data_IF_679386170165
#
_entry.id   IF_679386170165
#
_cell.length_a   1.000
_cell.length_b   1.000
_cell.length_c   1.000
_cell.angle_alpha   90.00
_cell.angle_beta   90.00
_cell.angle_gamma   90.00
#
_symmetry.space_group_name_H-M   'P 1'
#
loop_
_entity.id
_entity.type
_entity.pdbx_description
1 polymer ?
#
# COMPACT_ATOMS: atom_id res chain seq x y z
N UNK A 1 -2.73 -5.86 -77.44
CA UNK A 1 -2.83 -6.40 -75.98
C UNK A 1 -1.62 -6.49 -75.38
N UNK A 2 -1.42 -5.29 -74.54
CA UNK A 2 -0.19 -5.49 -73.78
C UNK A 2 -0.87 -5.34 -71.95
N UNK A 3 -0.45 -6.95 -71.62
CA UNK A 3 -0.89 -6.90 -69.87
C UNK A 3 0.26 -6.55 -69.07
N UNK A 4 -0.45 -5.23 -68.14
CA UNK A 4 0.73 -4.75 -67.60
C UNK A 4 0.57 -5.69 -65.89
N UNK A 5 1.84 -6.49 -65.90
CA UNK A 5 1.77 -6.97 -64.34
C UNK A 5 2.55 -6.13 -63.27
N UNK A 6 0.85 -5.93 -62.23
CA UNK A 6 1.66 -5.49 -61.18
C UNK A 6 2.28 -6.37 -60.22
N UNK A 7 3.29 -5.63 -59.65
CA UNK A 7 3.94 -6.31 -58.57
C UNK A 7 3.57 -6.00 -57.58
N UNK A 8 3.02 -6.53 -56.51
CA UNK A 8 2.80 -6.02 -54.99
C UNK A 8 3.50 -6.71 -54.33
N UNK A 9 4.72 -5.46 -54.06
CA UNK A 9 5.60 -5.85 -52.62
C UNK A 9 5.11 -6.27 -51.53
N UNK A 10 5.64 -7.44 -50.75
CA UNK A 10 5.24 -7.52 -49.33
C UNK A 10 5.32 -6.55 -48.74
N UNK A 11 4.82 -5.59 -48.12
CA UNK A 11 4.76 -4.81 -46.89
C UNK A 11 5.02 -5.58 -45.27
N UNK A 12 6.30 -6.14 -45.12
CA UNK A 12 6.48 -6.63 -44.01
C UNK A 12 7.08 -5.76 -42.88
N UNK A 13 5.55 -5.26 -42.43
CA UNK A 13 5.59 -5.05 -40.59
C UNK A 13 6.00 -5.43 -39.68
N UNK A 14 7.23 -5.46 -39.90
CA UNK A 14 7.79 -5.57 -38.81
C UNK A 14 8.32 -4.96 -37.87
N UNK A 15 7.32 -4.54 -36.77
CA UNK A 15 7.52 -4.18 -36.19
C UNK A 15 7.61 -4.70 -34.90
N UNK A 16 9.03 -5.30 -34.85
CA UNK A 16 9.28 -6.05 -33.56
C UNK A 16 9.16 -5.54 -32.46
N UNK A 17 8.06 -5.44 -31.63
CA UNK A 17 7.83 -4.44 -29.92
C UNK A 17 9.43 -5.15 -29.61
N UNK A 18 10.26 -4.02 -29.34
CA UNK A 18 11.74 -4.23 -28.49
C UNK A 18 11.18 -4.36 -27.25
N UNK A 19 11.54 -5.81 -26.87
CA UNK A 19 11.39 -6.28 -25.43
C UNK A 19 12.06 -5.57 -24.41
N UNK A 20 11.70 -4.45 -23.69
CA UNK A 20 12.96 -3.35 -23.20
C UNK A 20 12.96 -4.14 -21.70
N UNK A 21 12.78 -5.02 -21.25
CA UNK A 21 12.79 -5.88 -20.05
C UNK A 21 12.78 -7.27 -20.38
N UNK A 22 13.85 -7.91 -19.32
CA UNK A 22 14.19 -9.32 -19.35
C UNK A 22 13.66 -9.97 -18.27
N UNK A 23 12.18 -10.89 -18.20
CA UNK A 23 12.08 -11.27 -16.80
C UNK A 23 12.47 -13.16 -16.53
N UNK A 24 12.80 -12.76 -15.46
CA UNK A 24 13.42 -14.63 -15.13
C UNK A 24 12.21 -14.91 -14.08
N UNK A 25 12.27 -15.74 -13.66
CA UNK A 25 10.80 -16.59 -12.80
C UNK A 25 12.05 -16.83 -11.97
N UNK A 26 12.04 -16.79 -10.41
CA UNK A 26 12.63 -17.24 -9.06
C UNK A 26 11.45 -18.07 -8.05
N UNK A 27 12.06 -19.31 -7.49
CA UNK A 27 11.45 -19.48 -6.31
C UNK A 27 12.39 -19.24 -5.03
N UNK A 28 12.03 -18.47 -4.14
CA UNK A 28 12.89 -18.26 -3.05
C UNK A 28 12.48 -19.29 -2.00
N UNK A 29 13.38 -19.87 -1.00
CA UNK A 29 12.80 -20.76 0.15
C UNK A 29 12.84 -19.90 1.44
N UNK A 30 11.93 -19.98 1.98
CA UNK A 30 11.70 -18.95 3.06
C UNK A 30 11.39 -19.46 4.33
N UNK A 31 11.96 -20.77 4.39
CA UNK A 31 12.22 -21.45 5.26
C UNK A 31 11.14 -22.40 5.62
N UNK A 32 11.39 -23.28 6.52
CA UNK A 32 10.42 -24.62 7.56
C UNK A 32 9.65 -25.05 6.09
N UNK A 33 10.04 -25.26 5.19
CA UNK A 33 9.40 -25.93 4.19
C UNK A 33 8.57 -24.97 3.38
N UNK A 34 8.30 -23.89 3.19
CA UNK A 34 7.64 -22.95 2.93
C UNK A 34 8.30 -22.05 1.79
N UNK A 35 8.11 -22.17 0.30
CA UNK A 35 8.46 -21.39 -0.77
C UNK A 35 7.38 -20.46 -1.52
N UNK A 36 8.15 -19.25 -1.87
CA UNK A 36 7.39 -18.36 -2.78
C UNK A 36 7.79 -18.05 -4.06
N UNK A 37 6.91 -17.71 -4.61
CA UNK A 37 7.27 -17.52 -6.42
C UNK A 37 7.88 -15.73 -6.08
N UNK A 38 8.94 -15.48 -7.29
CA UNK A 38 8.98 -14.44 -7.20
C UNK A 38 9.72 -14.12 -8.84
N UNK A 39 9.76 -13.11 -9.42
CA UNK A 39 10.18 -12.73 -10.74
C UNK A 39 11.34 -11.00 -10.57
N UNK A 40 12.21 -11.63 -11.25
CA UNK A 40 13.61 -10.83 -11.31
C UNK A 40 13.13 -9.94 -12.68
N UNK A 41 12.87 -8.65 -12.99
CA UNK A 41 12.51 -7.99 -13.78
C UNK A 41 14.14 -7.62 -13.90
N UNK A 42 15.12 -7.49 -15.13
CA UNK A 42 15.82 -6.88 -15.84
C UNK A 42 15.93 -5.83 -16.75
N UNK A 43 16.96 -5.12 -17.21
CA UNK A 43 17.14 -4.43 -18.39
C UNK A 43 17.36 -5.14 -19.28
N UNK A 44 16.84 -5.01 -20.63
CA UNK A 44 17.10 -5.82 -22.12
C UNK A 44 18.23 -5.54 -22.77
N UNK A 45 18.70 -4.34 -22.27
CA UNK A 45 19.59 -3.75 -22.89
C UNK A 45 21.16 -3.60 -21.71
N UNK A 46 22.49 -4.12 -21.80
CA UNK A 46 23.40 -4.13 -20.91
C UNK A 46 23.37 -5.51 -20.73
N UNK A 47 24.49 -5.69 -19.88
CA UNK A 47 25.09 -6.95 -19.23
C UNK A 47 25.49 -6.81 -18.09
N UNK A 48 24.91 -5.70 -16.99
CA UNK A 48 25.01 -5.55 -16.14
C UNK A 48 26.47 -5.25 -15.64
N UNK A 49 26.69 -4.93 -14.26
CA UNK A 49 25.59 -5.27 -12.63
C UNK A 49 24.94 -4.20 -12.95
N UNK A 50 24.11 -4.50 -12.05
CA UNK A 50 22.67 -2.86 -12.61
C UNK A 50 22.50 -2.61 -10.98
N UNK A 51 22.14 -1.88 -10.73
CA UNK A 51 21.75 -1.48 -9.58
C UNK A 51 20.10 -1.63 -8.73
N UNK A 52 19.89 -2.36 -7.80
CA UNK A 52 18.79 -3.58 -7.31
C UNK A 52 18.47 -2.54 -6.61
N UNK A 53 16.95 -2.91 -6.80
CA UNK A 53 15.54 -2.96 -5.65
C UNK A 53 15.02 -4.02 -5.63
N UNK A 54 14.50 -4.28 -4.21
CA UNK A 54 13.77 -5.35 -4.26
C UNK A 54 12.35 -4.31 -3.24
N UNK A 55 11.15 -5.29 -3.81
CA UNK A 55 9.81 -4.68 -3.62
C UNK A 55 9.46 -5.21 -2.49
N UNK A 56 8.96 -4.41 -1.29
CA UNK A 56 8.45 -5.41 -0.14
C UNK A 56 6.68 -4.56 0.39
N UNK A 57 6.10 -5.47 0.59
CA UNK A 57 4.31 -5.29 0.31
C UNK A 57 3.69 -5.01 1.61
N UNK A 58 2.53 -4.53 1.11
CA UNK A 58 2.07 -3.63 2.23
C UNK A 58 1.17 -4.81 3.01
N UNK A 59 0.04 -4.35 3.77
CA UNK A 59 -0.70 -5.61 4.85
C UNK A 59 -1.70 -6.45 4.03
N UNK A 60 -2.03 -7.01 4.05
CA UNK A 60 -2.87 -8.12 3.45
C UNK A 60 -2.39 -9.27 2.57
N UNK A 61 -2.92 -9.90 1.68
CA UNK A 61 -2.99 -11.33 0.59
C UNK A 61 -2.49 -11.05 -0.36
N UNK A 62 -0.88 -10.00 -0.20
CA UNK A 62 -0.81 -9.38 -1.23
C UNK A 62 0.56 -10.49 -2.58
N UNK A 63 0.39 -10.72 -3.49
CA UNK A 63 0.82 -11.52 -4.41
C UNK A 63 2.00 -10.29 -5.05
N UNK A 64 3.23 -10.68 -6.26
CA UNK A 64 4.26 -9.70 -5.95
C UNK A 64 3.92 -8.64 -6.80
N UNK A 65 2.40 -8.65 -7.59
CA UNK A 65 2.21 -7.08 -8.40
C UNK A 65 1.80 -6.48 -6.83
N UNK A 66 1.42 -6.67 -6.51
CA UNK A 66 0.14 -5.79 -4.86
C UNK A 66 -1.07 -5.61 -5.85
N UNK A 67 -1.44 -6.61 -6.54
CA UNK A 67 -2.62 -6.76 -7.45
C UNK A 67 -3.72 -6.12 -6.36
N UNK A 68 -4.81 -5.13 -6.97
CA UNK A 68 -5.91 -4.85 -6.53
C UNK A 68 -6.87 -4.25 -7.30
N UNK A 69 -7.88 -3.41 -6.82
CA UNK A 69 -8.79 -2.99 -7.72
C UNK A 69 -8.48 -1.24 -7.89
N UNK A 70 -8.87 -0.59 -8.53
CA UNK A 70 -9.45 0.75 -7.89
C UNK A 70 -10.97 1.14 -7.94
N UNK A 71 -10.95 1.73 -7.07
CA UNK A 71 -12.39 2.15 -7.06
C UNK A 71 -13.51 3.14 -8.01
N UNK A 72 -14.05 3.05 -8.58
CA UNK A 72 -14.70 3.60 -10.03
C UNK A 72 -16.27 2.89 -9.07
N UNK A 73 -17.00 4.56 -9.20
CA UNK A 73 -18.37 4.54 -9.35
C UNK A 73 -19.52 4.44 -10.85
N UNK A 74 -19.97 3.29 -11.20
CA UNK A 74 -20.32 3.20 -11.85
C UNK A 74 -21.79 4.65 -11.96
N UNK A 75 -21.50 5.48 -13.02
CA UNK A 75 -22.62 6.41 -12.73
C UNK A 75 -23.93 5.91 -13.14
N UNK A 76 -24.20 4.96 -14.29
CA UNK A 76 -25.25 4.36 -14.77
C UNK A 76 -26.26 3.72 -13.62
N UNK A 77 -25.42 2.98 -12.74
CA UNK A 77 -25.95 1.87 -11.95
C UNK A 77 -25.80 2.00 -10.21
N UNK A 78 -24.87 3.20 -10.22
CA UNK A 78 -24.22 3.46 -8.55
C UNK A 78 -23.39 2.27 -8.14
N UNK A 79 -22.95 1.10 -9.18
CA UNK A 79 -21.77 0.38 -8.61
C UNK A 79 -20.69 0.80 -8.09
N UNK A 80 -20.55 0.24 -7.32
CA UNK A 80 -18.83 0.10 -6.96
C UNK A 80 -17.71 -0.58 -7.84
N UNK A 81 -16.82 -0.25 -9.13
CA UNK A 81 -16.51 -1.42 -9.98
C UNK A 81 -14.82 -1.23 -9.25
N UNK A 82 -14.29 -2.37 -9.21
CA UNK A 82 -12.48 -2.24 -8.99
C UNK A 82 -11.95 -2.99 -10.02
N UNK A 83 -11.34 -2.21 -11.16
CA UNK A 83 -10.68 -2.92 -12.38
C UNK A 83 -9.16 -3.14 -11.35
N UNK A 84 -8.76 -4.02 -12.25
CA UNK A 84 -7.19 -4.82 -11.50
C UNK A 84 -6.16 -3.43 -11.64
N UNK A 85 -5.69 -2.83 -10.68
CA UNK A 85 -4.55 -2.63 -10.25
C UNK A 85 -2.91 -3.18 -10.20
N UNK A 86 -1.97 -2.90 -10.66
CA UNK A 86 -0.48 -3.85 -10.08
C UNK A 86 0.12 -2.49 -10.03
N UNK A 87 0.52 -1.90 -8.21
CA UNK A 87 1.00 -0.79 -8.39
C UNK A 87 2.90 -1.57 -8.39
N UNK A 88 2.87 -2.70 -7.86
CA UNK A 88 4.64 -3.20 -7.77
C UNK A 88 5.12 -3.78 -8.82
N UNK A 89 3.81 -3.85 -10.06
CA UNK A 89 4.28 -4.18 -11.53
C UNK A 89 4.65 -2.77 -12.33
N UNK A 90 4.22 -2.21 -11.94
CA UNK A 90 4.16 -0.73 -12.57
C UNK A 90 5.85 0.28 -12.37
N UNK A 91 6.01 -0.10 -10.66
CA UNK A 91 7.04 0.12 -10.23
C UNK A 91 8.69 -0.74 -11.01
N UNK A 92 8.24 -1.95 -11.08
CA UNK A 92 9.28 -3.04 -11.52
C UNK A 92 9.44 -2.95 -13.10
N UNK A 93 8.12 -2.71 -14.22
CA UNK A 93 8.51 -2.26 -15.37
C UNK A 93 9.40 -0.69 -15.71
N UNK A 94 8.82 0.06 -14.72
CA UNK A 94 9.32 1.64 -14.78
C UNK A 94 10.74 1.41 -14.91
N UNK A 95 10.99 1.04 -13.23
CA UNK A 95 12.27 0.96 -13.00
C UNK A 95 13.54 0.11 -14.00
N UNK A 96 12.91 -0.87 -14.44
CA UNK A 96 13.68 -1.88 -15.03
C UNK A 96 13.85 -1.56 -16.43
N UNK A 97 13.27 -0.81 -17.07
CA UNK A 97 13.49 -0.41 -18.55
C UNK A 97 13.91 0.74 -18.25
N UNK A 98 14.74 1.62 -17.06
CA UNK A 98 15.88 2.63 -17.00
C UNK A 98 17.05 1.65 -16.19
N UNK A 99 17.23 0.47 -16.60
CA UNK A 99 18.49 0.17 -15.80
C UNK A 99 18.28 -0.49 -14.54
N UNK A 100 17.64 -0.65 -13.85
CA UNK A 100 17.39 -1.07 -12.31
C UNK A 100 16.92 -3.07 -12.52
N UNK A 101 17.86 -3.75 -11.80
CA UNK A 101 16.92 -5.18 -11.72
C UNK A 101 16.29 -5.20 -10.20
N UNK A 102 14.71 -5.36 -10.55
CA UNK A 102 13.96 -5.37 -9.71
C UNK A 102 13.46 -6.56 -9.34
N UNK A 103 13.76 -6.92 -8.19
CA UNK A 103 12.91 -8.49 -7.65
C UNK A 103 11.76 -8.04 -6.97
N UNK A 104 10.40 -8.88 -7.32
CA UNK A 104 9.18 -9.07 -6.78
C UNK A 104 9.09 -10.44 -6.44
N UNK A 105 7.93 -10.46 -4.94
CA UNK A 105 7.94 -11.98 -4.49
C UNK A 105 6.62 -12.09 -4.23
N UNK A 106 5.70 -13.26 -4.12
CA UNK A 106 4.74 -13.73 -3.67
C UNK A 106 4.80 -13.24 -2.15
N UNK A 107 3.90 -13.09 -0.82
CA UNK A 107 3.57 -12.88 0.22
C UNK A 107 3.99 -14.33 0.82
N UNK A 108 3.80 -14.84 1.72
CA UNK A 108 4.13 -16.23 2.30
C UNK A 108 2.20 -16.89 2.12
N UNK A 109 2.32 -18.28 1.34
CA UNK A 109 1.52 -18.90 1.14
C UNK A 109 0.47 -18.26 0.47
N UNK A 110 0.18 -17.54 -0.74
CA UNK A 110 -0.21 -16.15 -1.38
C UNK A 110 0.63 -16.40 -2.68
N UNK A 111 -0.44 -16.80 -3.81
CA UNK A 111 0.20 -16.63 -5.58
C UNK A 111 -1.14 -15.27 -6.12
N UNK A 112 -0.86 -15.83 -7.73
CA UNK A 112 -1.45 -14.28 -8.24
C UNK A 112 -2.50 -14.14 -7.91
N UNK A 113 -2.65 -12.65 -8.24
CA UNK A 113 -3.97 -12.64 -8.02
C UNK A 113 -4.97 -12.69 -6.73
N UNK A 114 -4.57 -12.17 -5.59
CA UNK A 114 -4.51 -12.34 -4.26
C UNK A 114 -5.08 -13.63 -3.84
N UNK A 115 -4.77 -14.80 -4.41
CA UNK A 115 -5.29 -16.55 -4.41
C UNK A 115 -4.11 -17.09 -3.15
N UNK A 116 -5.52 -16.80 -2.35
CA UNK A 116 -4.77 -18.15 -0.56
C UNK A 116 -4.22 -19.20 -1.05
N UNK A 117 -3.00 -19.45 -1.29
CA UNK A 117 -2.73 -20.80 -1.40
C UNK A 117 -2.75 -21.94 -0.57
N UNK A 118 -2.42 -21.49 0.77
CA UNK A 118 -2.47 -21.97 2.24
C UNK A 118 -2.44 -20.72 3.02
N UNK A 119 -3.84 -21.17 3.30
CA UNK A 119 -4.40 -20.33 5.06
C UNK A 119 -3.52 -20.71 5.76
N UNK A 120 -3.21 -21.81 6.07
CA UNK A 120 -2.31 -21.65 7.51
C UNK A 120 -0.92 -20.96 7.67
N UNK A 121 -0.29 -21.07 6.17
CA UNK A 121 0.51 -20.24 6.33
C UNK A 121 0.75 -18.80 5.98
N UNK A 122 -0.25 -18.13 5.35
CA UNK A 122 -0.53 -16.64 5.02
C UNK A 122 -1.05 -16.44 6.73
N UNK A 123 -2.23 -16.84 6.72
CA UNK A 123 -3.08 -16.72 8.32
C UNK A 123 -2.33 -16.73 9.75
N UNK A 124 -1.50 -17.67 9.41
CA UNK A 124 -0.24 -17.48 11.08
C UNK A 124 0.66 -16.93 10.71
N UNK A 125 1.09 -15.74 9.81
CA UNK A 125 2.20 -15.57 9.30
C UNK A 125 2.65 -13.86 10.67
N UNK A 126 3.59 -13.88 10.92
CA UNK A 126 3.96 -12.86 12.24
C UNK A 126 4.58 -11.93 11.54
N UNK A 127 4.99 -10.95 11.77
CA UNK A 127 5.37 -9.67 11.44
C UNK A 127 7.32 -10.35 11.20
N UNK A 128 7.31 -10.36 12.40
CA UNK A 128 8.77 -11.59 12.08
C UNK A 128 9.38 -12.37 11.21
N UNK A 129 8.36 -13.01 10.84
CA UNK A 129 8.15 -13.67 9.50
C UNK A 129 8.39 -12.87 8.08
N UNK A 130 7.52 -12.00 8.52
CA UNK A 130 7.02 -10.97 7.07
C UNK A 130 8.60 -10.17 7.14
N UNK A 131 9.09 -10.26 8.21
CA UNK A 131 10.95 -9.48 8.02
C UNK A 131 11.72 -10.69 7.36
N UNK A 132 11.49 -11.86 7.89
CA UNK A 132 12.60 -12.62 7.86
C UNK A 132 12.83 -12.95 5.99
N UNK A 133 11.12 -13.09 5.53
CA UNK A 133 11.22 -13.60 4.15
C UNK A 133 11.72 -11.89 3.59
N UNK A 134 11.57 -10.96 3.62
CA UNK A 134 11.91 -9.94 3.28
C UNK A 134 13.48 -9.99 3.01
N UNK A 135 14.25 -10.20 4.06
CA UNK A 135 15.73 -10.70 4.34
C UNK A 135 15.86 -12.05 3.18
N UNK A 136 15.30 -12.89 3.15
CA UNK A 136 15.78 -14.51 1.91
C UNK A 136 15.58 -13.67 0.93
N UNK A 137 14.60 -12.99 0.68
CA UNK A 137 14.56 -11.98 -0.52
C UNK A 137 15.34 -11.22 -1.04
N UNK A 138 16.17 -10.56 -0.09
CA UNK A 138 17.09 -9.61 -0.34
C UNK A 138 18.98 -10.36 -0.75
N UNK A 139 18.61 -11.90 0.28
CA UNK A 139 19.23 -12.63 0.03
C UNK A 139 19.83 -13.51 -1.57
N UNK A 140 18.62 -13.67 -2.03
CA UNK A 140 18.23 -14.11 -3.13
C UNK A 140 18.67 -13.37 -4.41
N UNK A 141 18.54 -11.65 -4.75
CA UNK A 141 18.51 -10.54 -4.88
C UNK A 141 19.76 -10.66 -5.34
N UNK A 142 20.70 -10.30 -4.46
CA UNK A 142 22.34 -9.72 -3.95
C UNK A 142 23.65 -10.90 -4.80
N UNK A 143 22.84 -12.19 -4.87
CA UNK A 143 22.95 -13.69 -5.71
C UNK A 143 23.16 -13.25 -6.98
N UNK A 144 22.08 -12.53 -7.92
CA UNK A 144 22.42 -12.74 -8.96
C UNK A 144 23.19 -12.25 -9.91
N UNK A 145 23.84 -12.27 -10.74
CA UNK A 145 25.08 -12.51 -11.45
C UNK A 145 25.03 -10.45 -12.28
N UNK A 146 23.64 -10.71 -12.52
CA UNK A 146 23.63 -8.99 -13.15
C UNK A 146 23.33 -8.27 -12.01
N UNK A 147 23.24 -7.98 -10.47
CA UNK A 147 23.19 -7.53 -9.57
C UNK A 147 24.09 -6.86 -9.22
N UNK A 148 24.20 -5.86 -9.53
CA UNK A 148 25.07 -4.57 -8.08
C UNK A 148 25.07 -4.93 -6.97
N UNK A 149 25.79 -5.65 -6.16
CA UNK A 149 25.41 -6.16 -4.80
C UNK A 149 25.99 -4.76 -4.02
N UNK A 150 26.45 -3.69 -4.58
CA UNK A 150 27.13 -2.38 -3.77
C UNK A 150 26.09 -1.37 -4.14
N UNK A 151 24.82 -1.32 -4.70
CA UNK A 151 23.94 -0.44 -4.63
C UNK A 151 22.24 -1.42 -4.69
N UNK A 152 21.75 -1.50 -3.56
CA UNK A 152 20.84 -1.87 -3.13
C UNK A 152 19.92 -1.33 -2.31
N UNK A 153 18.53 -1.12 -2.92
CA UNK A 153 17.57 -0.33 -2.23
C UNK A 153 16.31 -1.48 -2.08
N UNK A 154 16.00 -0.82 -0.98
CA UNK A 154 14.62 -1.81 -0.41
C UNK A 154 13.33 -0.82 -0.44
N UNK A 155 12.18 -0.84 -1.29
CA UNK A 155 10.95 -0.35 -1.36
C UNK A 155 9.91 -1.09 -0.02
N UNK A 156 9.69 -0.25 0.47
CA UNK A 156 8.68 -0.65 1.30
C UNK A 156 6.82 0.16 0.97
N UNK A 157 5.81 -0.83 0.52
CA UNK A 157 4.68 0.03 0.69
C UNK A 157 4.31 -0.20 1.89
N UNK A 158 2.97 0.56 2.59
CA UNK A 158 2.20 0.49 3.40
C UNK A 158 2.99 0.05 4.68
N UNK A 159 2.65 -1.39 5.53
CA UNK A 159 3.33 -1.95 6.43
C UNK A 159 4.75 -2.73 5.75
N UNK A 160 5.26 -3.03 4.41
CA UNK A 160 6.27 -2.91 4.12
C UNK A 160 7.61 -1.22 4.72
N UNK A 161 6.89 -0.46 5.06
CA UNK A 161 7.52 0.23 5.34
C UNK A 161 8.48 0.19 6.43
N UNK A 162 7.40 -0.34 7.74
CA UNK A 162 8.28 -0.79 8.74
C UNK A 162 9.54 -2.43 8.71
N UNK A 163 9.12 -3.13 8.12
CA UNK A 163 9.62 -4.35 7.04
C UNK A 163 11.25 -3.82 6.49
N UNK A 164 11.16 -2.64 5.84
CA UNK A 164 12.49 -2.35 4.98
C UNK A 164 13.49 -1.74 6.13
N UNK A 165 12.64 -0.81 6.97
CA UNK A 165 13.57 -0.27 8.09
C UNK A 165 14.42 -1.02 8.86
N UNK A 166 13.44 -2.41 9.31
CA UNK A 166 14.20 -3.29 10.21
C UNK A 166 15.12 -4.21 9.12
N UNK A 167 15.00 -4.43 7.61
CA UNK A 167 15.61 -5.76 7.03
C UNK A 167 17.15 -4.61 6.91
N UNK A 168 17.35 -3.32 6.75
CA UNK A 168 18.26 -2.66 6.56
C UNK A 168 18.78 -2.18 7.97
N UNK A 169 18.18 -1.82 9.06
CA UNK A 169 19.04 -2.27 10.38
C UNK A 169 19.94 -3.78 10.70
N UNK A 170 19.03 -4.74 10.15
CA UNK A 170 19.83 -6.56 10.24
C UNK A 170 20.90 -6.71 9.40
N UNK A 171 20.49 -5.83 7.95
CA UNK A 171 21.87 -6.15 6.90
C UNK A 171 22.49 -4.65 6.52
N UNK A 172 23.47 -4.02 7.65
CA UNK A 172 24.59 -3.14 7.21
C UNK A 172 26.02 -3.33 6.61
N UNK A 173 25.76 -2.58 5.10
CA UNK A 173 26.67 -2.66 4.19
C UNK A 173 26.13 -3.62 3.14
N UNK A 174 25.26 -3.99 3.34
CA UNK A 174 24.36 -4.61 2.20
C UNK A 174 23.28 -3.58 1.39
N UNK A 175 22.68 -2.90 2.37
CA UNK A 175 21.15 -2.17 1.70
C UNK A 175 21.91 -0.07 1.95
N UNK A 176 21.52 -0.02 0.85
CA UNK A 176 22.01 1.61 0.56
C UNK A 176 21.07 2.63 0.30
N UNK A 177 19.79 2.00 0.04
CA UNK A 177 18.65 3.16 0.36
C UNK A 177 17.40 2.62 1.13
N UNK A 178 15.99 3.15 1.20
CA UNK A 178 15.13 2.74 1.88
C UNK A 178 14.43 3.87 1.61
N UNK A 179 13.20 3.18 0.42
CA UNK A 179 12.03 3.97 -0.07
C UNK A 179 10.45 3.21 1.11
N UNK A 180 9.78 4.50 1.11
CA UNK A 180 8.92 4.01 2.58
C UNK A 180 7.71 4.80 1.38
N UNK A 181 6.72 4.16 0.55
CA UNK A 181 6.09 4.35 -0.14
C UNK A 181 4.12 4.35 1.02
N UNK A 182 3.92 5.30 1.12
CA UNK A 182 2.13 5.17 2.33
C UNK A 182 2.67 5.01 4.04
N UNK A 183 4.11 5.71 4.43
CA UNK A 183 4.56 5.14 5.67
C UNK A 183 3.98 5.19 6.54
N UNK A 184 4.56 4.00 7.32
CA UNK A 184 4.02 4.28 8.92
C UNK A 184 5.41 4.67 10.05
N UNK A 185 4.61 5.34 10.65
CA UNK A 185 5.72 5.85 12.04
C UNK A 185 5.55 4.92 12.72
N UNK A 186 3.94 5.06 13.44
CA UNK A 186 3.82 4.06 13.95
C UNK A 186 3.79 2.75 14.57
N UNK A 187 2.91 1.54 14.84
CA UNK A 187 2.64 0.03 14.33
C UNK A 187 1.36 0.35 13.95
N UNK A 188 0.95 -1.45 13.68
CA UNK A 188 -0.58 -1.46 12.81
C UNK A 188 -1.81 -1.27 14.05
N UNK A 189 -1.40 -1.32 15.17
CA UNK A 189 -2.82 -0.65 16.34
C UNK A 189 -2.73 0.70 16.06
N UNK A 190 -2.34 1.86 16.30
CA UNK A 190 -2.30 2.91 16.47
C UNK A 190 -3.11 3.07 14.64
N UNK A 191 -2.62 2.86 13.57
CA UNK A 191 -3.10 2.66 12.07
C UNK A 191 -4.71 2.33 12.30
N UNK A 192 -4.50 0.98 12.78
CA UNK A 192 -5.84 0.85 12.88
C UNK A 192 -7.25 1.35 13.46
N UNK A 193 -6.39 2.02 14.62
CA UNK A 193 -7.36 3.23 15.51
C UNK A 193 -7.87 4.36 14.42
N UNK A 194 -6.53 5.00 14.08
CA UNK A 194 -6.85 6.00 13.24
C UNK A 194 -8.20 5.67 12.21
N UNK A 195 -8.01 4.21 11.14
CA UNK A 195 -9.27 3.82 10.12
C UNK A 195 -9.91 3.53 10.51
N UNK A 196 -10.05 2.76 11.97
CA UNK A 196 -11.17 2.39 12.72
C UNK A 196 -12.31 3.01 13.36
N UNK A 197 -11.93 4.21 14.11
CA UNK A 197 -12.30 5.03 14.64
C UNK A 197 -12.07 6.72 14.05
N UNK A 198 -11.00 7.03 13.96
CA UNK A 198 -10.51 8.23 14.18
C UNK A 198 -10.99 9.45 12.34
N UNK A 199 -11.19 8.61 11.65
CA UNK A 199 -11.36 8.55 10.01
C UNK A 199 -13.00 8.39 10.14
N UNK A 200 -13.75 7.53 10.40
CA UNK A 200 -14.87 7.68 10.05
C UNK A 200 -15.85 8.64 11.24
N UNK A 201 -15.21 9.09 12.46
CA UNK A 201 -15.75 9.92 13.08
C UNK A 201 -15.35 11.21 12.56
N UNK A 202 -14.41 11.48 11.72
CA UNK A 202 -14.20 12.64 11.07
C UNK A 202 -14.76 12.74 9.87
N UNK A 203 -15.21 11.97 9.17
CA UNK A 203 -15.95 12.02 7.63
C UNK A 203 -17.43 12.14 8.06
N UNK A 204 -17.94 11.62 9.86
CA UNK A 204 -19.32 11.73 9.91
C UNK A 204 -19.38 13.01 10.26
N UNK A 205 -18.64 14.00 11.07
CA UNK A 205 -18.68 15.25 10.93
C UNK A 205 -18.34 15.97 10.11
N UNK A 206 -17.83 15.64 9.37
CA UNK A 206 -17.33 16.79 7.88
C UNK A 206 -17.88 16.93 6.47
N UNK A 207 -18.83 15.50 6.37
CA UNK A 207 -19.49 14.82 5.68
C UNK A 207 -21.31 14.28 5.93
N UNK A 208 -21.00 13.94 6.71
CA UNK A 208 -22.71 13.58 6.81
C UNK A 208 -23.46 14.80 7.86
N UNK A 209 -22.42 15.07 8.58
CA UNK A 209 -23.34 16.09 9.96
C UNK A 209 -23.25 17.66 9.43
N UNK A 210 -24.34 18.10 7.90
CA UNK A 210 -24.51 19.09 7.41
C UNK A 210 -24.73 20.11 7.79
N UNK A 211 -25.45 19.70 9.34
CA UNK A 211 -25.77 21.22 9.70
C UNK A 211 -24.81 21.64 11.40
N UNK A 212 -24.08 20.62 11.27
CA UNK A 212 -22.57 20.53 12.27
C UNK A 212 -23.07 20.59 13.99
N UNK A 213 -24.67 20.07 13.75
CA UNK A 213 -25.45 19.91 15.18
C UNK A 213 -24.56 18.32 16.31
N UNK A 214 -23.67 17.76 15.43
CA UNK A 214 -23.39 16.36 15.97
C UNK A 214 -24.25 15.01 16.28
N UNK A 215 -24.99 15.51 15.33
CA UNK A 215 -26.25 13.82 15.17
C UNK A 215 -26.65 13.44 13.72
N UNK A 216 -26.53 12.91 13.20
CA UNK A 216 -26.95 12.18 11.90
C UNK A 216 -28.28 11.29 12.01
N UNK A 217 -28.75 12.36 11.28
CA UNK A 217 -30.64 12.01 10.95
C UNK A 217 -30.23 11.36 9.72
N UNK A 218 -31.70 10.07 9.11
CA UNK A 218 -31.98 9.00 8.77
C UNK A 218 -31.94 10.03 7.35
N UNK A 219 -31.79 11.10 7.06
CA UNK A 219 -31.28 12.24 5.46
C UNK A 219 -30.28 12.62 5.13
N UNK A 220 -29.79 12.74 6.48
CA UNK A 220 -28.29 13.13 6.56
C UNK A 220 -27.05 11.22 5.83
N UNK A 221 -27.72 10.57 6.61
CA UNK A 221 -27.42 9.10 6.40
C UNK A 221 -27.16 8.69 5.03
N UNK A 222 -28.38 9.09 4.21
CA UNK A 222 -29.08 8.38 3.03
C UNK A 222 -28.46 9.56 2.15
N UNK A 223 -28.49 10.25 2.02
CA UNK A 223 -27.90 11.03 0.90
C UNK A 223 -26.68 10.99 0.60
N UNK A 224 -25.96 10.32 1.10
CA UNK A 224 -24.34 9.67 0.82
C UNK A 224 -24.40 8.49 1.01
N UNK A 225 -25.42 7.41 0.01
CA UNK A 225 -25.18 6.13 0.30
C UNK A 225 -23.62 5.91 0.42
N UNK A 226 -23.05 5.59 -0.72
CA UNK A 226 -21.75 5.01 -1.11
C UNK A 226 -20.41 5.65 -0.16
N UNK A 227 -20.50 6.82 0.30
CA UNK A 227 -19.51 7.17 0.66
C UNK A 227 -19.36 7.21 2.58
N UNK A 228 -21.00 6.84 3.00
CA UNK A 228 -20.99 6.62 4.44
C UNK A 228 -21.11 5.02 4.30
N UNK A 229 -20.88 4.15 3.18
CA UNK A 229 -20.64 2.68 3.35
C UNK A 229 -19.52 2.73 2.86
N UNK A 230 -18.18 3.25 2.60
CA UNK A 230 -16.88 3.53 2.64
C UNK A 230 -16.00 4.28 2.60
N UNK A 231 -15.93 4.27 3.96
CA UNK A 231 -14.35 5.12 4.78
C UNK A 231 -13.30 4.76 4.98
N UNK A 232 -11.98 4.77 4.26
CA UNK A 232 -11.12 4.50 3.82
C UNK A 232 -11.08 2.78 3.54
N UNK A 233 -10.65 1.68 4.43
CA UNK A 233 -11.38 0.21 4.19
C UNK A 233 -11.95 -0.10 5.34
N UNK A 234 -13.09 0.63 5.54
CA UNK A 234 -14.33 0.29 6.62
C UNK A 234 -15.62 0.42 5.41
N UNK A 235 -16.53 -0.54 6.05
CA UNK A 235 -17.55 -0.31 5.64
C UNK A 235 -18.55 0.39 6.55
N UNK A 236 -19.33 1.93 6.48
CA UNK A 236 -19.89 2.31 7.43
C UNK A 236 -21.48 2.48 6.61
N UNK A 237 -22.51 1.89 7.21
CA UNK A 237 -23.91 1.81 7.10
C UNK A 237 -24.60 2.60 8.07
N UNK A 238 -25.06 3.75 7.90
CA UNK A 238 -25.62 4.42 9.28
C UNK A 238 -27.10 4.26 8.67
N UNK A 239 -27.64 4.21 7.31
CA UNK A 239 -29.12 3.65 7.30
C UNK A 239 -28.99 3.17 6.42
N UNK A 240 -30.15 2.25 6.55
CA UNK A 240 -30.90 1.09 5.81
C UNK A 240 -32.21 1.12 5.46
N UNK A 241 -32.82 -0.19 4.18
CA UNK A 241 -33.67 0.07 3.96
C UNK A 241 -35.12 -0.93 4.64
N UNK A 242 -35.96 -0.67 5.36
CA UNK A 242 -36.43 -1.88 5.83
C UNK A 242 -37.67 -1.94 5.46
N UNK A 243 -38.43 -3.26 4.86
CA UNK A 243 -39.08 -3.89 4.16
C UNK A 243 -40.45 -3.64 5.93
N UNK A 244 -41.64 -2.67 5.15
CA UNK A 244 -42.70 -2.51 5.95
C UNK A 244 -44.08 -2.68 5.38
N UNK A 245 -44.98 -3.05 6.48
CA UNK A 245 -46.85 -3.16 6.02
C UNK A 245 -47.24 -2.30 4.49
N UNK A 246 -46.64 -0.93 4.80
CA UNK A 246 -46.78 -0.40 4.00
C UNK A 246 -45.90 0.30 2.78
N UNK A 247 -44.68 -0.74 2.65
CA UNK A 247 -43.26 -0.89 1.46
C UNK A 247 -42.47 -0.55 1.85
N UNK A 248 -41.44 -0.30 1.34
CA UNK A 248 -39.84 -0.04 1.99
C UNK A 248 -39.99 1.47 2.77
N UNK A 249 -39.32 1.56 3.83
CA UNK A 249 -38.99 2.64 4.39
C UNK A 249 -37.06 2.84 4.86
N UNK A 250 -36.69 4.02 4.74
CA UNK A 250 -35.26 4.13 5.10
C UNK A 250 -35.60 4.33 6.79
N UNK A 251 -34.53 3.08 7.33
CA UNK A 251 -34.25 3.86 8.87
C UNK A 251 -33.16 3.94 9.38
N UNK A 252 -32.40 4.29 10.29
CA UNK A 252 -31.29 4.65 10.64
C UNK A 252 -30.51 3.22 11.46
N UNK A 253 -29.47 2.54 11.01
CA UNK A 253 -28.54 1.37 11.40
C UNK A 253 -28.56 1.28 12.71
N UNK A 254 -29.96 -0.01 13.43
CA UNK A 254 -29.71 -0.25 14.62
C UNK A 254 -28.10 -0.73 15.37
N UNK A 255 -27.60 -0.65 14.76
CA UNK A 255 -26.08 -1.33 15.08
C UNK A 255 -25.20 0.40 16.09
N UNK A 256 -25.02 1.15 15.35
CA UNK A 256 -25.07 3.00 15.34
C UNK A 256 -26.25 3.73 16.15
N UNK A 257 -27.19 3.48 15.82
CA UNK A 257 -28.56 3.84 16.59
C UNK A 257 -28.85 3.28 17.75
N UNK A 258 -28.18 2.95 19.28
CA UNK A 258 -28.20 1.76 20.27
C UNK A 258 -29.34 2.58 21.12
N UNK A 259 -29.99 4.14 21.46
CA UNK A 259 -31.11 4.50 21.82
C UNK A 259 -32.04 4.04 21.31
N UNK A 260 -32.15 4.38 20.04
CA UNK A 260 -33.36 3.79 18.87
C UNK A 260 -34.27 5.11 18.69
N UNK A 261 -33.21 6.20 18.97
CA UNK A 261 -34.41 7.44 18.66
C UNK A 261 -34.23 7.96 17.18
N UNK A 262 -34.44 8.99 16.72
CA UNK A 262 -34.60 9.64 15.26
C UNK A 262 -32.78 9.97 14.70
N UNK A 263 -31.99 9.86 15.67
CA UNK A 263 -30.66 10.42 15.35
C UNK A 263 -29.89 9.10 15.57
N UNK A 264 -28.07 9.20 15.15
CA UNK A 264 -27.31 8.89 15.72
C UNK A 264 -26.37 10.07 16.63
N UNK A 265 -25.85 10.02 17.03
CA UNK A 265 -24.72 10.73 18.25
C UNK A 265 -23.48 10.63 17.53
N UNK A 266 -22.93 11.29 17.20
CA UNK A 266 -21.46 10.99 16.69
C UNK A 266 -20.40 10.36 17.86
N UNK A 267 -20.46 11.02 18.36
CA UNK A 267 -19.94 11.12 19.66
C UNK A 267 -20.41 10.11 21.13
N UNK A 268 -21.17 9.80 21.38
CA UNK A 268 -22.25 9.14 22.35
C UNK A 268 -22.95 8.23 21.97
N UNK A 269 -22.54 7.46 20.42
CA UNK A 269 -23.40 6.62 19.72
C UNK A 269 -22.17 5.58 18.83
N UNK A 270 -21.99 6.44 17.89
CA UNK A 270 -21.13 6.05 16.67
C UNK A 270 -19.76 6.29 17.18
N UNK A 271 -19.12 6.57 18.18
CA UNK A 271 -17.55 7.07 18.01
C UNK A 271 -17.29 5.69 19.49
N UNK A 272 -18.50 5.30 20.39
CA UNK A 272 -18.05 4.63 21.17
C UNK A 272 -18.48 3.35 20.49
N UNK A 273 -19.41 2.89 19.71
CA UNK A 273 -19.30 1.62 18.86
C UNK A 273 -18.38 1.57 18.28
N UNK A 274 -17.40 2.01 17.83
CA UNK A 274 -16.25 1.89 16.31
C UNK A 274 -15.36 1.75 17.44
N UNK A 275 -15.23 2.50 18.43
CA UNK A 275 -13.99 2.02 19.78
C UNK A 275 -14.85 0.24 20.00
N UNK A 276 -15.59 -0.08 20.85
CA UNK A 276 -15.93 -1.38 21.29
C UNK A 276 -15.73 -2.28 20.10
N UNK A 277 -16.09 -1.86 18.52
CA UNK A 277 -15.64 -2.60 17.68
C UNK A 277 -13.97 -3.41 17.37
N UNK A 278 -13.25 -2.50 17.60
CA UNK A 278 -11.78 -1.98 17.46
C UNK A 278 -11.44 -3.41 19.00
N UNK A 279 -11.96 -2.62 20.18
CA UNK A 279 -11.74 -3.87 21.35
C UNK A 279 -11.61 -5.23 21.16
N UNK A 280 -12.89 -5.47 20.36
CA UNK A 280 -13.24 -6.56 20.13
C UNK A 280 -12.78 -7.66 19.46
N UNK A 281 -12.06 -6.88 18.36
CA UNK A 281 -10.48 -7.39 17.42
C UNK A 281 -9.53 -7.56 18.23
N UNK A 282 -9.34 -6.67 19.31
CA UNK A 282 -8.00 -6.59 20.28
C UNK A 282 -7.92 -7.87 21.35
N UNK A 283 -9.22 -8.27 21.80
CA UNK A 283 -9.59 -9.13 23.15
C UNK A 283 -9.76 -10.62 22.17
N UNK A 284 -9.96 -10.86 20.83
CA UNK A 284 -9.52 -12.16 20.20
C UNK A 284 -8.17 -12.40 19.98
N UNK A 285 -6.93 -11.89 20.05
CA UNK A 285 -5.98 -11.48 19.90
C UNK A 285 -4.55 -12.12 21.12
N UNK A 286 -5.30 -12.92 21.52
CA UNK A 286 -3.69 -14.05 22.61
C UNK A 286 -2.79 -14.94 22.20
N UNK A 287 -2.57 -14.64 20.99
CA UNK A 287 -1.35 -14.74 19.79
C UNK A 287 -1.59 -16.29 19.65
N UNK A 288 -2.54 -17.00 19.52
CA UNK A 288 -2.98 -18.04 19.06
C UNK A 288 -3.29 -18.09 17.34
N UNK A 289 -2.42 -20.01 16.69
CA UNK A 289 -2.72 -20.28 15.76
C UNK A 289 -3.96 -20.13 15.41
N UNK A 290 -4.71 -20.36 14.04
CA UNK A 290 -5.78 -21.08 13.78
C UNK A 290 -4.94 -21.62 12.27
N UNK A 291 -6.23 -22.41 12.15
CA UNK A 291 -6.47 -23.05 11.01
C UNK A 291 -7.67 -22.80 9.95
N UNK A 292 -7.39 -23.12 8.51
CA UNK A 292 -8.59 -23.11 7.64
C UNK A 292 -8.90 -21.57 7.57
N UNK A 293 -9.18 -20.98 8.14
CA UNK A 293 -9.30 -19.34 7.82
C UNK A 293 -8.94 -18.65 6.57
N UNK A 294 -9.75 -17.47 5.58
CA UNK A 294 -9.29 -16.74 5.03
C UNK A 294 -8.92 -15.25 5.61
N UNK A 295 -8.91 -15.52 6.71
CA UNK A 295 -8.84 -14.14 7.24
C UNK A 295 -7.35 -14.05 7.99
N UNK A 296 -6.76 -12.94 9.07
CA UNK A 296 -5.53 -13.50 9.91
C UNK A 296 -6.14 -13.71 10.84
N UNK A 297 -4.84 -14.83 11.42
CA UNK A 297 -5.68 -15.83 13.01
C UNK A 297 -5.48 -14.48 13.94
N UNK A 298 -5.39 -14.78 15.01
CA UNK A 298 -5.29 -13.86 16.90
C UNK A 298 -3.79 -13.75 16.45
N UNK A 299 -2.81 -14.81 16.08
CA UNK A 299 -1.37 -14.46 15.89
C UNK A 299 -0.91 -13.37 15.26
N UNK A 300 -1.18 -13.26 13.77
CA UNK A 300 -0.86 -12.39 13.30
C UNK A 300 -1.45 -10.92 13.30
N UNK A 301 -2.83 -10.63 14.13
CA UNK A 301 -3.09 -9.33 14.78
C UNK A 301 -2.36 -9.10 15.46
N UNK A 302 -1.51 -9.89 17.18
CA UNK A 302 -0.88 -9.87 18.32
C UNK A 302 0.64 -9.46 17.80
N UNK A 303 1.02 -10.35 16.74
CA UNK A 303 2.23 -9.86 16.14
C UNK A 303 2.24 -8.47 15.65
N UNK A 304 1.65 -8.14 14.99
CA UNK A 304 1.91 -6.93 14.25
C UNK A 304 1.14 -5.94 15.37
N UNK A 305 0.52 -5.57 16.03
CA UNK A 305 -0.11 -4.75 17.02
C UNK A 305 1.15 -4.91 18.25
N UNK A 306 1.83 -5.22 17.86
CA UNK A 306 2.88 -5.74 19.50
C UNK A 306 4.29 -4.90 19.16
N UNK A 307 4.37 -4.73 17.22
CA UNK A 307 5.54 -4.35 16.38
C UNK A 307 5.76 -3.27 17.08
N UNK A 308 7.50 -2.92 17.32
CA UNK A 308 7.71 -1.83 18.09
C UNK A 308 8.12 -0.52 16.59
N UNK A 309 6.93 0.58 17.12
CA UNK A 309 6.92 1.48 15.61
C UNK A 309 8.16 1.92 15.59
N UNK A 310 7.91 2.35 13.85
CA UNK A 310 9.18 3.14 13.05
C UNK A 310 9.87 3.94 14.01
N UNK A 311 8.94 4.91 14.56
CA UNK A 311 9.42 5.88 15.45
C UNK A 311 10.58 5.49 16.04
N UNK A 312 10.35 4.37 16.84
CA UNK A 312 11.42 4.18 17.84
C UNK A 312 12.74 3.22 17.33
N UNK A 313 13.02 3.05 16.33
CA UNK A 313 13.47 1.95 15.56
C UNK A 313 14.24 2.75 14.59
N UNK A 314 13.37 3.85 14.15
CA UNK A 314 14.45 4.41 12.62
C UNK A 314 15.53 5.52 12.92
N UNK A 315 16.00 5.63 13.98
CA UNK A 315 17.58 6.18 14.48
C UNK A 315 18.28 4.96 14.54
N UNK A 316 18.12 3.99 14.19
CA UNK A 316 19.24 2.61 14.23
C UNK A 316 19.37 2.49 12.96
N UNK A 317 18.95 2.76 11.46
CA UNK A 317 18.94 2.67 10.48
C UNK A 317 20.16 3.46 10.30
N UNK A 318 21.61 2.78 9.56
CA UNK A 318 22.92 2.99 9.64
C UNK A 318 22.78 4.41 8.89
N UNK A 319 23.87 5.35 9.37
CA UNK A 319 23.81 6.78 8.81
C UNK A 319 24.17 6.95 7.51
N UNK A 320 25.26 6.15 6.37
CA UNK A 320 25.26 5.92 5.31
C UNK A 320 23.92 5.58 4.32
N UNK A 321 22.87 4.95 5.03
CA UNK A 321 21.26 4.71 3.95
C UNK A 321 21.05 5.79 3.85
N UNK A 322 20.22 6.02 2.88
CA UNK A 322 19.54 6.85 1.73
C UNK A 322 18.11 6.56 2.12
N UNK A 323 17.29 7.96 2.79
CA UNK A 323 15.98 7.57 2.96
C UNK A 323 14.83 8.54 2.49
N UNK A 324 14.13 7.90 1.38
CA UNK A 324 12.83 8.47 0.74
C UNK A 324 11.70 8.36 1.39
N UNK A 325 10.78 9.00 1.70
CA UNK A 325 9.33 8.70 2.33
C UNK A 325 8.67 9.45 1.05
N UNK A 326 7.62 8.65 0.55
CA UNK A 326 6.62 9.26 -0.49
C UNK A 326 5.29 9.02 0.22
N UNK A 327 4.14 10.10 0.28
CA UNK A 327 3.13 10.20 1.10
C UNK A 327 2.51 11.18 0.23
N UNK A 328 0.69 10.21 -0.20
CA UNK A 328 -0.27 10.80 -0.62
C UNK A 328 -0.92 12.12 0.61
N UNK A 329 -1.30 13.05 0.17
CA UNK A 329 -1.96 14.08 0.90
C UNK A 329 -3.57 13.37 1.59
N UNK A 330 -4.05 12.78 0.42
CA UNK A 330 -5.10 12.36 0.48
C UNK A 330 -5.39 10.43 0.80
N UNK A 331 -4.33 10.23 1.64
CA UNK A 331 -4.58 8.52 2.30
C UNK A 331 -4.84 8.63 3.74
N UNK A 332 -5.50 8.03 3.00
CA UNK A 332 -7.03 7.36 3.87
C UNK A 332 -6.88 6.22 4.91
N UNK A 333 -6.14 5.40 4.75
CA UNK A 333 -4.88 4.33 5.19
C UNK A 333 -4.12 4.69 5.82
N UNK A 334 -2.91 5.45 5.65
CA UNK A 334 -1.63 5.60 6.49
C UNK A 334 -1.84 7.53 6.25
N UNK A 335 -2.69 8.45 7.29
CA UNK A 335 -2.44 9.38 7.50
C UNK A 335 -0.99 10.37 7.05
N UNK A 336 -0.91 11.21 6.53
CA UNK A 336 -0.35 12.39 6.57
C UNK A 336 1.05 12.35 7.44
N UNK A 337 0.19 12.62 8.34
CA UNK A 337 0.79 12.84 9.84
C UNK A 337 1.99 11.56 10.04
N UNK A 338 1.91 10.47 9.89
CA UNK A 338 2.78 9.19 10.00
C UNK A 338 4.06 9.92 8.85
N UNK A 339 4.20 10.04 7.73
CA UNK A 339 4.91 10.58 7.27
C UNK A 339 6.08 12.06 7.58
N UNK A 340 5.10 13.26 8.79
CA UNK A 340 5.56 14.38 9.26
C UNK A 340 6.27 13.48 10.32
N UNK A 341 5.75 12.54 11.11
CA UNK A 341 6.10 12.22 12.38
C UNK A 341 7.82 11.33 12.03
N UNK A 342 8.04 10.81 11.14
CA UNK A 342 9.40 9.83 9.85
C UNK A 342 10.03 11.28 10.43
N UNK A 343 9.72 12.23 9.32
CA UNK A 343 10.88 13.17 8.51
C UNK A 343 11.44 14.15 9.95
N UNK A 344 10.16 14.00 10.95
CA UNK A 344 10.44 14.90 12.08
C UNK A 344 11.66 13.97 12.74
N UNK A 345 11.57 13.00 12.91
CA UNK A 345 12.59 12.27 13.78
C UNK A 345 13.83 11.91 13.41
N UNK A 346 14.06 11.86 11.77
CA UNK A 346 14.87 11.85 11.10
C UNK A 346 16.16 13.47 10.75
N UNK A 347 15.16 13.96 11.09
CA UNK A 347 15.66 15.55 11.54
C UNK A 347 16.20 15.45 12.70
N UNK A 348 15.46 15.15 14.08
CA UNK A 348 15.96 15.21 15.06
C UNK A 348 16.89 14.55 15.57
N UNK A 349 17.46 13.12 14.98
CA UNK A 349 18.48 12.53 14.93
C UNK A 349 19.30 12.99 14.38
N UNK A 350 19.18 13.92 13.31
CA UNK A 350 20.33 14.06 12.06
C UNK A 350 20.90 13.11 11.52
N UNK A 351 19.78 12.80 11.05
CA UNK A 351 20.01 11.36 9.87
C UNK A 351 20.31 12.25 8.85
N UNK A 352 21.70 12.21 7.88
CA UNK A 352 22.42 12.84 6.98
C UNK A 352 21.81 13.13 5.88
N UNK A 353 21.19 12.19 4.96
CA UNK A 353 20.53 11.86 3.69
C UNK A 353 18.83 11.25 4.16
N UNK A 354 17.76 12.27 4.12
CA UNK A 354 16.73 12.13 4.31
C UNK A 354 15.52 13.07 2.87
N UNK A 355 14.78 12.30 2.44
CA UNK A 355 13.64 13.41 1.84
C UNK A 355 12.32 12.97 1.76
N UNK A 356 11.21 13.83 2.08
CA UNK A 356 9.80 13.48 1.94
C UNK A 356 9.57 14.27 0.50
N UNK A 357 8.65 13.18 -0.20
CA UNK A 357 7.91 13.83 -1.02
C UNK A 357 6.12 13.85 -0.59
N UNK A 358 5.64 14.77 -0.94
CA UNK A 358 4.05 14.84 -0.83
C UNK A 358 3.29 15.05 -2.21
N UNK A 359 1.92 13.82 -2.20
CA UNK A 359 1.59 14.42 -3.35
C UNK A 359 0.07 14.81 -2.93
N UNK A 360 -0.31 16.02 -3.62
CA UNK A 360 -1.33 16.75 -3.15
C UNK A 360 -2.92 15.62 -2.96
N UNK A 361 -3.16 14.90 -4.19
CA UNK A 361 -4.32 14.88 -5.08
C UNK A 361 -3.90 13.19 -4.80
N UNK A 362 -2.98 12.38 -4.23
CA UNK A 362 -2.99 11.25 -4.04
C UNK A 362 -3.31 10.26 -2.71
N UNK A 363 -3.58 9.10 -2.71
CA UNK A 363 -3.85 8.53 -1.55
C UNK A 363 -3.16 7.05 -1.78
N UNK A 364 -3.52 6.22 -0.71
CA UNK A 364 -2.62 5.41 -0.19
C UNK A 364 -1.63 4.96 -1.20
N UNK A 365 -1.97 4.37 -2.62
CA UNK A 365 -1.73 3.61 -3.84
C UNK A 365 -1.07 4.75 -5.21
N UNK A 366 -0.74 5.64 -4.44
CA UNK A 366 -0.39 6.70 -5.06
C UNK A 366 -0.88 7.28 -6.54
N UNK A 367 -2.24 6.74 -6.38
CA UNK A 367 -3.84 6.70 -7.48
C UNK A 367 -4.74 7.96 -6.70
N UNK A 368 -5.01 9.17 -8.19
CA UNK A 368 -5.94 10.14 -7.76
C UNK A 368 -6.83 9.33 -6.66
N UNK A 369 -7.45 10.25 -5.49
CA UNK A 369 -8.23 9.68 -4.20
C UNK A 369 -8.78 10.91 -3.50
N UNK A 370 -10.06 10.98 -3.11
CA UNK A 370 -10.27 11.55 -2.07
C UNK A 370 -9.90 11.36 -0.82
N UNK A 371 -9.80 12.09 0.55
CA UNK A 371 -9.15 12.39 1.61
C UNK A 371 -9.93 10.93 2.37
N UNK A 372 -11.42 10.72 1.95
CA UNK A 372 -12.41 9.77 2.74
C UNK A 372 -12.06 8.31 2.13
N UNK A 373 -12.11 8.37 0.65
CA UNK A 373 -12.42 6.98 -0.04
C UNK A 373 -10.71 6.45 -0.67
N UNK A 374 -10.36 5.55 -0.45
CA UNK A 374 -9.28 4.34 -0.88
C UNK A 374 -9.32 4.25 -2.39
N UNK A 375 -8.74 5.04 -3.16
CA UNK A 375 -8.68 4.59 -4.10
C UNK A 375 -7.24 4.09 -4.58
N UNK A 376 -7.38 2.70 -5.37
CA UNK A 376 -6.54 1.75 -5.51
C UNK A 376 -6.35 1.77 -7.47
N UNK A 377 -5.08 2.49 -8.07
CA UNK A 377 -4.99 2.26 -9.68
C UNK A 377 -3.23 2.59 -9.57
N UNK A 378 -3.51 2.49 -10.78
CA UNK A 378 -1.90 2.71 -11.57
C UNK A 378 -1.09 4.15 -10.80
N UNK A 379 -0.19 3.67 -9.98
CA UNK A 379 0.57 4.77 -9.54
C UNK A 379 0.97 5.59 -10.73
N UNK A 380 0.85 7.28 -10.32
CA UNK A 380 0.76 7.91 -11.01
C UNK A 380 2.28 8.32 -11.84
N UNK A 381 2.50 8.74 -12.70
CA UNK A 381 3.79 8.09 -13.64
C UNK A 381 4.44 9.61 -12.91
N UNK A 382 4.24 10.55 -12.57
CA UNK A 382 5.04 11.68 -11.78
C UNK A 382 6.10 11.00 -10.49
N UNK A 383 5.03 9.99 -9.70
CA UNK A 383 5.49 9.83 -8.67
C UNK A 383 6.45 8.55 -9.27
N UNK A 384 6.47 8.00 -10.11
CA UNK A 384 7.69 6.86 -10.64
C UNK A 384 8.60 7.68 -11.54
N UNK A 385 8.57 9.03 -11.93
CA UNK A 385 9.39 9.78 -12.04
C UNK A 385 10.38 10.35 -10.65
N UNK A 386 9.97 10.73 -9.71
CA UNK A 386 10.39 11.13 -8.63
C UNK A 386 11.28 9.95 -7.68
N UNK A 387 10.42 8.90 -7.79
CA UNK A 387 11.22 7.54 -7.35
C UNK A 387 12.49 7.59 -8.43
N UNK A 388 12.61 7.32 -9.44
CA UNK A 388 13.58 6.92 -10.45
C UNK A 388 14.67 8.14 -10.54
N UNK A 389 14.40 9.32 -10.38
CA UNK A 389 15.14 10.96 -10.52
C UNK A 389 16.13 10.91 -9.07
N UNK A 390 15.28 10.17 -7.88
CA UNK A 390 15.82 10.34 -6.73
C UNK A 390 16.61 9.07 -6.28
N UNK A 391 16.92 7.74 -7.08
CA UNK A 391 17.73 6.66 -7.11
C UNK A 391 18.78 6.83 -8.13
N UNK A 392 18.21 7.57 -9.06
CA UNK A 392 19.37 8.08 -9.95
C UNK A 392 20.55 8.70 -9.85
N UNK A 393 19.92 9.90 -8.85
CA UNK A 393 20.59 11.47 -8.24
C UNK A 393 22.25 10.67 -7.65
N UNK A 394 23.12 11.07 -8.19
CA UNK A 394 24.23 10.64 -8.26
C UNK A 394 25.44 11.58 -7.11
N UNK A 395 24.98 12.46 -6.81
CA UNK A 395 25.24 14.06 -5.39
C UNK A 395 24.41 13.12 -4.22
N UNK A 396 23.44 12.40 -4.29
CA UNK A 396 22.93 11.77 -2.99
C UNK A 396 24.16 12.00 -1.78
N UNK A 397 23.97 12.27 -0.40
CA UNK A 397 25.02 11.98 0.35
C UNK A 397 25.52 13.27 1.23
N UNK A 398 25.21 14.36 0.46
CA UNK A 398 25.42 16.14 1.27
C UNK A 398 24.39 16.72 1.56
N UNK A 399 23.96 15.80 2.72
CA UNK A 399 22.72 17.20 3.24
C UNK A 399 21.79 17.93 2.45
N UNK A 400 20.78 17.54 2.05
CA UNK A 400 19.52 18.17 1.95
C UNK A 400 18.16 17.70 2.62
N UNK A 401 17.73 18.39 3.41
CA UNK A 401 16.70 18.19 3.99
C UNK A 401 15.52 18.67 3.19
N UNK A 402 14.66 17.94 1.99
CA UNK A 402 14.10 18.55 1.26
C UNK A 402 12.72 18.26 1.22
N UNK A 403 11.58 19.09 1.64
CA UNK A 403 10.21 18.85 1.76
C UNK A 403 9.89 19.24 0.22
N UNK A 404 9.90 18.11 -0.85
CA UNK A 404 9.00 18.83 -1.68
C UNK A 404 7.44 18.67 -1.75
N UNK A 405 6.50 19.37 -2.24
CA UNK A 405 5.66 19.44 -2.92
C UNK A 405 5.27 19.46 -4.30
N UNK A 406 5.17 18.41 -5.08
CA UNK A 406 4.73 18.53 -6.46
C UNK A 406 3.54 19.70 -6.30
N UNK A 407 3.22 20.83 -6.96
CA UNK A 407 2.58 21.36 -7.65
C UNK A 407 2.31 20.75 -8.87
N UNK A 408 1.14 20.07 -8.96
CA UNK A 408 0.68 19.96 -10.89
C UNK A 408 0.37 21.24 -11.05
N UNK A 409 1.56 21.41 -11.82
CA UNK A 409 1.58 22.48 -13.16
C UNK A 409 0.95 21.96 -14.02
N UNK A 410 -0.40 22.05 -14.36
CA UNK A 410 -1.31 21.51 -15.20
C UNK A 410 -1.28 22.72 -16.15
N UNK A 411 -0.52 22.48 -17.59
CA UNK A 411 -0.62 23.62 -18.37
C UNK A 411 -1.07 22.66 -19.74
#
# INVERSE_FOLDING_TARGET
>A
MSSLFYATTPTVNAQSDLQTIKYRNLVIDLGNGIKTNARLNLPAIGDGPFPAVLLVHGSGPNDMNETGGYVRIDNETGSIIYPPARPFFDIAEYLSERGFAVLQYDKRGIGANFTILDSNVWGNATFDDLTQDAERALDVLVQQPEVDSNNVTLVGHSEGTTIVSRVAINNPGIVDNIVMMGAFAQNLREIGDFQGVSLPILYAQQVLDHNHNGLISVQEASENPVFSSLVGNLTLVLAQNITTVNGTAEQLNPQYNINNDTFISIIDELKHKLIDQLKSLSVVTQGEKCSGLKEPCPIWLTSHFSSIPNLDIISKVPSDISILILQGKNDSQTPIQQAFLLQQKLTEVRHPDHTLITYPDLGHSFYPSSQWLTGIGPIQEYVLQDLFGWLSDPVRGFTKVTILSSSSQMR
#
